data_IF_553552317324
#
_entry.id   IF_553552317324
#
_cell.length_a   1.000
_cell.length_b   1.000
_cell.length_c   1.000
_cell.angle_alpha   90.00
_cell.angle_beta   90.00
_cell.angle_gamma   90.00
#
_symmetry.space_group_name_H-M   'P 1'
#
loop_
_entity.id
_entity.type
_entity.pdbx_description
1 polymer ?
#
# COMPACT_ATOMS: atom_id res chain seq x y z
N UNK A 1 1.41 -10.07 -5.38
CA UNK A 1 0.06 -9.90 -4.82
C UNK A 1 -0.50 -11.39 -4.59
N UNK A 2 -1.48 -11.91 -3.51
CA UNK A 2 -2.04 -13.09 -3.22
C UNK A 2 -2.42 -14.04 -4.70
N UNK A 3 -3.31 -13.44 -5.78
CA UNK A 3 -3.84 -13.66 -6.71
C UNK A 3 -2.84 -14.50 -7.47
N UNK A 4 -1.58 -14.06 -7.80
CA UNK A 4 -0.42 -14.77 -8.36
C UNK A 4 -0.18 -15.93 -7.87
N UNK A 5 -0.18 -16.04 -6.48
CA UNK A 5 0.51 -17.15 -5.55
C UNK A 5 -0.32 -18.21 -5.79
N UNK A 6 -2.19 -17.83 -5.78
CA UNK A 6 -2.79 -18.78 -5.90
C UNK A 6 -3.66 -19.10 -7.57
N UNK A 7 -2.76 -18.56 -8.71
CA UNK A 7 -2.66 -18.91 -9.80
C UNK A 7 -4.01 -18.43 -10.78
N UNK A 8 -4.66 -16.90 -9.64
CA UNK A 8 -5.94 -16.66 -10.07
C UNK A 8 -5.88 -15.41 -11.49
N UNK A 9 -6.59 -15.37 -11.71
CA UNK A 9 -6.42 -14.18 -13.20
C UNK A 9 -5.72 -12.76 -12.44
N UNK A 10 -4.81 -12.01 -13.02
CA UNK A 10 -4.13 -11.11 -12.50
C UNK A 10 -5.10 -9.92 -13.20
N UNK A 11 -5.15 -8.97 -12.94
CA UNK A 11 -5.79 -7.16 -13.07
C UNK A 11 -5.00 -6.09 -12.78
N UNK A 12 -5.55 -5.16 -13.00
CA UNK A 12 -5.30 -3.99 -12.52
C UNK A 12 -5.11 -3.74 -11.14
N UNK A 13 -5.99 -4.42 -10.29
CA UNK A 13 -5.83 -5.10 -9.30
C UNK A 13 -4.20 -5.38 -8.17
N UNK A 14 -4.13 -5.96 -9.21
CA UNK A 14 -2.39 -6.68 -9.03
C UNK A 14 -1.24 -4.95 -8.82
N UNK A 15 -1.60 -4.48 -9.53
CA UNK A 15 -0.45 -3.55 -9.58
C UNK A 15 -1.19 -2.79 -8.32
N UNK A 16 -1.99 -1.95 -7.60
CA UNK A 16 -2.87 -1.50 -6.66
C UNK A 16 -2.12 -2.22 -5.85
N UNK A 17 -1.78 -3.90 -5.30
CA UNK A 17 -1.17 -4.17 -4.35
C UNK A 17 0.29 -4.23 -4.28
N UNK A 18 1.14 -3.88 -5.33
CA UNK A 18 2.61 -3.53 -5.33
C UNK A 18 2.50 -2.04 -5.47
N UNK A 19 1.32 -1.28 -5.08
CA UNK A 19 1.48 -0.12 -4.81
C UNK A 19 1.57 0.53 -3.30
N UNK A 20 1.09 -0.75 -3.19
CA UNK A 20 0.41 -0.68 -1.75
C UNK A 20 1.97 -1.16 -0.39
N UNK A 21 3.13 -2.57 -1.55
CA UNK A 21 3.83 -2.87 -0.87
C UNK A 21 4.87 -1.53 -1.03
N UNK A 22 5.00 -1.24 -2.00
CA UNK A 22 6.08 0.34 -2.22
C UNK A 22 5.83 0.75 -1.21
N UNK A 23 4.68 1.86 -0.69
CA UNK A 23 4.38 2.57 0.12
C UNK A 23 4.40 2.56 1.73
N UNK A 24 4.26 1.08 2.06
CA UNK A 24 4.47 0.47 2.91
C UNK A 24 6.57 0.75 3.58
N UNK A 25 6.92 0.15 2.50
CA UNK A 25 8.15 -0.13 2.15
C UNK A 25 9.14 1.54 2.01
N UNK A 26 8.22 2.38 1.45
CA UNK A 26 9.20 4.36 1.49
C UNK A 26 8.92 4.71 2.89
N UNK A 27 7.42 4.39 3.83
CA UNK A 27 7.30 4.86 5.18
C UNK A 27 8.03 4.00 6.30
N UNK A 28 7.89 2.52 6.62
CA UNK A 28 8.76 2.35 6.97
C UNK A 28 9.91 1.77 7.05
N UNK A 29 10.36 1.87 5.87
CA UNK A 29 11.60 0.81 5.58
C UNK A 29 12.27 -0.31 5.59
N UNK A 30 11.39 -0.93 5.61
CA UNK A 30 10.83 -2.36 5.98
C UNK A 30 9.97 -3.71 5.07
N UNK A 31 9.90 -4.08 4.34
CA UNK A 31 9.39 -4.92 3.33
C UNK A 31 8.00 -5.91 4.46
N UNK A 32 6.99 -5.92 3.99
CA UNK A 32 6.08 -5.77 5.30
C UNK A 32 5.21 -7.75 5.19
N UNK A 33 6.00 -8.16 4.15
CA UNK A 33 5.80 -9.63 3.95
C UNK A 33 6.98 -10.68 3.52
N UNK A 34 8.57 -10.11 3.89
CA UNK A 34 9.49 -10.42 3.17
C UNK A 34 9.27 -11.54 4.69
N UNK A 35 9.83 -12.87 4.34
CA UNK A 35 10.29 -14.26 5.24
C UNK A 35 11.76 -14.40 5.14
N UNK A 36 12.05 -15.40 5.89
CA UNK A 36 13.07 -15.91 6.16
C UNK A 36 13.23 -16.75 4.22
N UNK A 37 12.25 -17.48 4.24
CA UNK A 37 12.51 -18.13 2.71
C UNK A 37 10.69 -18.16 2.06
N UNK A 38 10.77 -18.33 0.93
CA UNK A 38 9.77 -18.19 -0.06
C UNK A 38 8.35 -18.73 0.48
N UNK A 39 8.10 -19.98 1.29
CA UNK A 39 7.27 -20.31 2.00
C UNK A 39 6.64 -19.55 3.33
N UNK A 40 7.62 -18.90 4.03
CA UNK A 40 7.10 -17.89 4.96
C UNK A 40 6.27 -16.64 4.24
N UNK A 41 7.33 -15.87 3.30
CA UNK A 41 7.01 -15.06 2.69
C UNK A 41 5.51 -15.10 1.94
N UNK A 42 5.39 -16.42 1.61
CA UNK A 42 3.96 -16.72 1.24
C UNK A 42 2.94 -16.68 2.01
N UNK A 43 3.31 -17.33 3.29
CA UNK A 43 2.40 -17.23 4.41
C UNK A 43 2.20 -15.63 4.96
N UNK A 44 3.20 -14.95 5.29
CA UNK A 44 2.65 -13.76 5.67
C UNK A 44 1.59 -12.83 4.51
N UNK A 45 1.88 -13.19 3.00
CA UNK A 45 1.05 -12.65 2.12
C UNK A 45 -0.50 -13.06 2.35
N UNK A 46 -0.41 -14.68 2.42
CA UNK A 46 -1.88 -15.03 2.57
C UNK A 46 -2.48 -14.63 3.85
N UNK A 47 -1.40 -14.22 5.19
CA UNK A 47 -2.54 -14.06 6.00
C UNK A 47 -2.36 -12.55 6.44
N UNK A 48 -2.06 -11.62 5.74
CA UNK A 48 -1.91 -9.97 5.73
C UNK A 48 -1.74 -9.90 7.27
N UNK A 49 -0.19 -10.95 7.53
CA UNK A 49 0.71 -10.24 8.89
C UNK A 49 1.26 -9.40 8.53
N UNK A 50 0.84 -7.54 9.02
CA UNK A 50 1.27 -6.47 8.62
C UNK A 50 1.20 -5.88 10.29
N UNK A 51 2.29 -5.69 11.01
CA UNK A 51 2.81 -5.23 12.39
C UNK A 51 2.00 -3.85 12.25
N UNK A 52 1.15 -3.51 13.37
CA UNK A 52 0.54 -2.23 13.76
C UNK A 52 1.96 -1.52 14.24
N UNK A 53 3.13 -2.07 14.99
CA UNK A 53 4.00 -2.10 15.35
C UNK A 53 5.03 -0.87 14.29
N UNK A 54 5.07 -1.35 13.07
CA UNK A 54 6.01 -0.97 12.04
C UNK A 54 5.37 0.82 11.77
N UNK A 55 3.97 0.93 12.18
CA UNK A 55 3.18 1.98 11.60
C UNK A 55 3.76 3.50 12.73
N UNK A 56 4.61 3.13 13.97
CA UNK A 56 5.03 4.07 14.56
C UNK A 56 5.84 5.53 14.12
N UNK A 57 4.84 7.05 13.94
CA UNK A 57 5.40 8.08 13.72
C UNK A 57 4.84 8.31 12.41
N UNK A 58 4.01 7.03 11.59
CA UNK A 58 3.03 7.43 10.33
C UNK A 58 1.91 8.30 10.57
N UNK A 59 1.87 8.81 9.51
CA UNK A 59 -0.07 9.69 10.00
C UNK A 59 -1.10 8.65 9.73
N UNK A 60 -2.40 8.74 10.33
CA UNK A 60 -3.22 7.89 9.76
C UNK A 60 -3.63 7.86 8.56
N UNK A 61 -3.62 9.03 7.74
CA UNK A 61 -4.17 8.76 6.36
C UNK A 61 -3.20 8.07 5.48
N UNK A 62 -2.26 8.21 5.79
CA UNK A 62 -1.05 7.35 5.37
C UNK A 62 -1.11 5.89 5.66
N UNK A 63 -1.45 5.17 6.79
CA UNK A 63 -1.65 3.86 6.93
C UNK A 63 -3.41 3.75 6.50
N UNK A 64 -4.14 4.42 6.72
CA UNK A 64 -5.32 3.64 5.78
C UNK A 64 -5.31 3.75 4.22
N UNK A 65 -4.53 4.83 3.36
CA UNK A 65 -4.31 4.28 2.24
C UNK A 65 -3.42 3.01 2.04
N UNK A 66 -2.38 2.61 3.20
CA UNK A 66 -1.71 1.24 2.80
C UNK A 66 -3.19 0.05 3.08
N UNK A 67 -3.62 0.40 3.92
CA UNK A 67 -4.92 -0.70 4.42
C UNK A 67 -5.88 -0.91 3.35
N UNK A 68 -6.18 0.07 2.79
CA UNK A 68 -7.38 0.11 1.76
C UNK A 68 -6.23 -1.06 0.21
N UNK A 69 -4.94 -1.06 -0.26
CA UNK A 69 -4.43 -1.62 -1.29
C UNK A 69 -3.87 -3.19 -0.80
N UNK A 70 -3.37 -3.28 0.20
CA UNK A 70 -2.87 -4.63 1.18
C UNK A 70 -4.36 -5.26 1.82
N UNK A 71 -5.15 -5.67 0.67
CA UNK A 71 -6.23 -6.77 0.53
C UNK A 71 -6.48 -8.11 -0.38
N UNK A 72 -6.63 -8.76 0.55
CA UNK A 72 -6.27 -10.00 -0.19
C UNK A 72 -7.51 -10.62 -1.18
N UNK A 73 -8.49 -9.92 -1.06
CA UNK A 73 -9.82 -10.39 -2.43
C UNK A 73 -9.29 -8.94 -3.05
N UNK A 74 -8.78 -9.17 -5.02
CA UNK A 74 -8.36 -8.05 -5.42
C UNK A 74 -9.65 -6.90 -5.60
N UNK A 75 -10.95 -7.22 -5.87
CA UNK A 75 -11.95 -6.70 -5.79
C UNK A 75 -12.33 -5.32 -4.92
N UNK A 76 -11.73 -5.96 -3.58
CA UNK A 76 -12.05 -4.58 -2.79
C UNK A 76 -10.94 -4.11 -2.36
N UNK A 77 -9.93 -3.88 -2.98
CA UNK A 77 -8.94 -2.79 -2.87
C UNK A 77 -9.12 -1.64 -3.41
N UNK A 78 -8.61 -0.65 -3.26
CA UNK A 78 -8.78 0.47 -3.60
C UNK A 78 -8.05 0.72 -5.36
N UNK A 79 -8.82 1.53 -6.18
CA UNK A 79 -8.95 1.20 -7.59
C UNK A 79 -7.28 3.14 -7.53
N UNK A 80 -6.76 2.83 -8.60
CA UNK A 80 -6.22 3.93 -8.54
C UNK A 80 -6.52 5.85 -8.93
N UNK A 81 -7.97 5.29 -9.19
CA UNK A 81 -8.36 6.75 -9.44
C UNK A 81 -8.81 6.66 -7.68
N UNK A 82 -9.46 6.00 -6.95
CA UNK A 82 -9.69 6.12 -5.23
C UNK A 82 -8.58 6.51 -5.11
N UNK A 83 -7.43 6.03 -5.06
CA UNK A 83 -5.70 6.34 -4.61
C UNK A 83 -5.38 7.91 -4.83
N UNK A 84 -5.98 8.39 -5.96
CA UNK A 84 -5.45 9.75 -6.08
C UNK A 84 -6.38 10.81 -5.58
N UNK A 85 -7.53 10.31 -5.17
CA UNK A 85 -8.43 11.25 -4.27
C UNK A 85 -8.49 10.88 -2.48
N UNK A 86 -7.76 10.15 -2.55
CA UNK A 86 -7.12 9.55 -0.78
C UNK A 86 -7.06 10.68 -0.28
N UNK A 87 -7.24 11.13 0.92
CA UNK A 87 -6.70 12.11 1.38
C UNK A 87 -5.04 12.17 1.53
N UNK A 88 -4.83 10.80 1.82
CA UNK A 88 -2.97 10.86 1.90
C UNK A 88 -2.16 11.50 0.55
N UNK A 89 -2.75 11.38 -0.42
CA UNK A 89 -2.29 11.53 -1.60
C UNK A 89 -3.06 13.13 -2.36
N UNK A 90 -4.02 13.17 -1.92
CA UNK A 90 -4.94 14.59 -2.40
C UNK A 90 -4.96 15.85 -1.59
N UNK A 91 -3.66 15.62 -0.32
CA UNK A 91 -3.26 16.84 0.70
C UNK A 91 -1.71 17.52 -0.42
N UNK A 92 -2.27 18.04 -1.66
CA UNK A 92 -1.58 18.88 -2.61
C UNK A 92 -1.76 20.68 -2.80
N UNK A 93 -2.51 20.82 -1.33
CA UNK A 93 -1.80 22.11 -1.32
C UNK A 93 -0.21 22.35 -1.20
N UNK A 94 0.57 22.23 -2.39
CA UNK A 94 1.74 22.46 -2.10
C UNK A 94 1.72 23.59 -2.93
N UNK A 95 2.04 24.88 -1.64
CA UNK A 95 2.35 26.42 -1.93
C UNK A 95 2.85 26.45 -3.58
N UNK A 96 2.23 27.14 -4.21
CA UNK A 96 2.61 26.96 -5.70
C UNK A 96 4.35 28.15 -5.28
N UNK A 97 4.93 27.48 -5.68
CA UNK A 97 6.57 27.96 -5.59
C UNK A 97 6.52 29.80 -5.91
N UNK A 98 5.94 29.86 -6.84
CA UNK A 98 5.27 31.05 -7.53
C UNK A 98 4.41 32.29 -6.66
N UNK A 99 3.90 31.78 -5.41
CA UNK A 99 2.64 32.63 -4.95
C UNK A 99 3.10 33.31 -3.88
N UNK A 100 4.54 33.26 -3.19
CA UNK A 100 5.94 33.95 -2.48
C UNK A 100 6.24 35.61 -3.22
N UNK A 101 6.09 35.12 -4.29
CA UNK A 101 6.89 36.22 -5.30
C UNK A 101 6.00 37.72 -6.16
N UNK A 102 4.73 37.77 -5.19
CA UNK A 102 3.82 39.15 -5.52
C UNK A 102 3.64 40.13 -4.42
#
# INVERSE_FOLDING_TARGET
APEILSYEPISTATDMWSIGVLAYVMLTGTSPFLGNDKQETFLNISQLNISDDDFEGISDPAINFIKALLICKPKDRATAVDCLQHPWLAQGDLPDPYDSAM
#
